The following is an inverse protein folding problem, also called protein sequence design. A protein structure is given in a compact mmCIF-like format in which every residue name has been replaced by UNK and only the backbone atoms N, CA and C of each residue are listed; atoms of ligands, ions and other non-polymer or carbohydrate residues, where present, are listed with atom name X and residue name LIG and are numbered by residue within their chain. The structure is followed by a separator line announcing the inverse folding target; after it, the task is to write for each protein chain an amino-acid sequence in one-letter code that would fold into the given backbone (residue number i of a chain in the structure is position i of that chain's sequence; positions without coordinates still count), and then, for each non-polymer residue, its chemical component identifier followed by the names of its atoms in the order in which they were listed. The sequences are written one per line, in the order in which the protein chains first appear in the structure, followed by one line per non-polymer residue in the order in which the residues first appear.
data_IF_027211427435
#
_entry.id   IF_027211427435
#
_cell.length_a   1.000
_cell.length_b   1.000
_cell.length_c   1.000
_cell.angle_alpha   90.00
_cell.angle_beta   90.00
_cell.angle_gamma   90.00
#
_symmetry.space_group_name_H-M   'P 1'
#
loop_
_entity.id
_entity.type
_entity.pdbx_description
1 polymer ?
#
# COMPACT_ATOMS: atom_id res chain seq x y z
N UNK A 1 -19.49 -17.47 -27.52
CA UNK A 1 -19.45 -16.97 -25.79
C UNK A 1 -18.57 -17.08 -25.26
N UNK A 2 -18.67 -15.86 -24.32
CA UNK A 2 -17.44 -15.37 -23.19
C UNK A 2 -17.20 -16.27 -22.11
N UNK A 3 -15.44 -16.49 -22.47
CA UNK A 3 -15.80 -17.91 -21.06
C UNK A 3 -15.61 -16.81 -19.78
N UNK A 4 -15.69 -17.66 -18.51
CA UNK A 4 -16.14 -16.80 -17.18
C UNK A 4 -14.38 -16.53 -17.06
N UNK A 5 -13.71 -17.11 -17.38
CA UNK A 5 -11.87 -16.97 -17.62
C UNK A 5 -11.41 -15.88 -18.55
N UNK A 6 -12.22 -15.47 -18.68
CA UNK A 6 -11.89 -13.72 -19.69
C UNK A 6 -10.86 -13.45 -19.47
N UNK A 7 -10.09 -12.46 -20.21
CA UNK A 7 -8.73 -11.59 -19.83
C UNK A 7 -9.34 -11.03 -18.53
N UNK A 8 -8.57 -10.45 -18.02
CA UNK A 8 -8.86 -9.52 -16.74
C UNK A 8 -8.65 -8.07 -17.55
N UNK A 9 -9.72 -7.24 -17.07
CA UNK A 9 -9.58 -5.91 -17.93
C UNK A 9 -8.31 -5.53 -16.76
N UNK A 10 -7.88 -4.17 -17.38
CA UNK A 10 -6.69 -2.90 -16.46
C UNK A 10 -7.33 -2.65 -15.48
N UNK A 11 -8.42 -2.10 -15.27
CA UNK A 11 -9.40 -2.09 -13.97
C UNK A 11 -9.11 -2.94 -12.93
N UNK A 12 -9.58 -4.38 -12.95
CA UNK A 12 -9.96 -5.56 -12.97
C UNK A 12 -8.02 -5.53 -11.94
N UNK A 13 -7.27 -5.50 -12.92
CA UNK A 13 -5.90 -5.87 -11.96
C UNK A 13 -5.20 -4.91 -11.16
N UNK A 14 -5.09 -3.83 -11.77
CA UNK A 14 -5.36 -2.79 -10.47
C UNK A 14 -6.31 -3.07 -9.39
N UNK A 15 -7.33 -3.42 -9.15
CA UNK A 15 -7.88 -3.81 -7.97
C UNK A 15 -7.73 -5.26 -7.43
N UNK A 16 -7.26 -6.03 -8.06
CA UNK A 16 -6.08 -7.19 -7.68
C UNK A 16 -5.02 -6.97 -7.24
N UNK A 17 -4.25 -6.15 -7.47
CA UNK A 17 -2.91 -5.47 -6.87
C UNK A 17 -3.43 -4.93 -5.80
N UNK A 18 -3.98 -3.91 -5.60
CA UNK A 18 -4.38 -3.24 -4.61
C UNK A 18 -4.77 -4.46 -3.19
N UNK A 19 -5.65 -5.06 -4.23
CA UNK A 19 -6.08 -6.10 -2.46
C UNK A 19 -5.28 -7.28 -2.25
N UNK A 20 -4.24 -7.29 -2.99
CA UNK A 20 -3.36 -8.21 -2.51
C UNK A 20 -2.19 -7.54 -2.36
N UNK A 21 -2.28 -6.26 -1.97
CA UNK A 21 -1.10 -5.28 -1.41
C UNK A 21 -1.76 -4.84 0.39
N UNK A 22 -3.24 -4.92 0.35
CA UNK A 22 -3.57 -4.60 1.37
C UNK A 22 -3.40 -6.00 2.12
N UNK A 23 -3.97 -7.25 1.36
CA UNK A 23 -3.86 -8.66 2.32
C UNK A 23 -2.63 -8.57 3.07
N UNK A 24 -1.93 -8.71 2.17
CA UNK A 24 -0.33 -9.11 2.73
C UNK A 24 0.11 -8.36 4.13
N UNK A 25 -0.26 -7.19 4.07
CA UNK A 25 -0.19 -5.82 4.79
C UNK A 25 -0.81 -6.62 6.45
N UNK A 26 -2.56 -6.60 5.98
CA UNK A 26 -3.56 -6.86 6.90
C UNK A 26 -3.36 -8.35 7.72
N UNK A 27 -2.54 -8.97 6.68
CA UNK A 27 -2.57 -10.64 7.25
C UNK A 27 -0.95 -11.01 7.86
N UNK A 28 -0.27 -9.92 7.92
CA UNK A 28 1.08 -9.84 8.87
C UNK A 28 2.23 -10.75 8.09
N UNK A 29 1.86 -10.64 6.16
CA UNK A 29 2.50 -11.38 5.07
C UNK A 29 3.78 -10.14 4.58
N UNK A 30 4.90 -9.56 5.77
CA UNK A 30 5.39 -7.95 5.41
C UNK A 30 6.52 -8.51 4.35
N UNK A 31 6.57 -9.72 4.51
CA UNK A 31 7.83 -9.87 3.46
C UNK A 31 7.48 -10.08 2.04
N UNK A 32 6.35 -10.15 1.92
CA UNK A 32 5.26 -9.83 0.62
C UNK A 32 5.36 -8.56 0.29
N UNK A 33 5.09 -7.46 0.56
CA UNK A 33 5.50 -6.16 0.60
C UNK A 33 5.69 -5.68 -0.61
N UNK A 34 7.54 -5.61 -0.39
CA UNK A 34 8.27 -5.05 -1.09
C UNK A 34 8.01 -5.78 -2.76
N UNK A 35 7.80 -6.92 -2.62
CA UNK A 35 7.78 -8.05 -3.94
C UNK A 35 6.88 -7.43 -4.99
N UNK A 36 5.53 -6.15 -4.40
CA UNK A 36 4.70 -5.63 -5.22
C UNK A 36 5.85 -4.90 -6.12
N UNK A 37 6.88 -4.19 -5.90
CA UNK A 37 7.61 -2.97 -6.15
C UNK A 37 8.32 -3.24 -7.51
N UNK A 38 8.77 -2.95 -8.16
CA UNK A 38 10.31 -2.89 -9.08
C UNK A 38 11.21 -2.38 -8.23
N UNK A 39 12.19 -2.83 -8.92
CA UNK A 39 13.80 -2.88 -7.85
C UNK A 39 13.35 -1.02 -7.13
N UNK A 40 13.56 -0.49 -8.36
CA UNK A 40 14.03 1.16 -8.46
C UNK A 40 12.36 1.95 -8.04
N UNK A 41 11.47 1.09 -7.40
CA UNK A 41 10.21 1.87 -7.01
C UNK A 41 10.43 2.21 -5.80
N UNK A 42 9.41 3.30 -5.97
CA UNK A 42 9.45 4.34 -4.65
C UNK A 42 7.61 4.29 -3.63
N UNK A 43 7.61 4.71 -2.70
CA UNK A 43 6.93 5.04 -1.35
C UNK A 43 6.88 5.62 -0.79
N UNK A 44 6.11 6.72 -0.59
CA UNK A 44 6.50 7.99 -0.21
C UNK A 44 4.77 8.20 0.64
N UNK A 45 4.58 8.86 1.84
CA UNK A 45 4.21 8.99 2.59
C UNK A 45 4.08 10.33 3.16
N UNK A 46 3.40 11.19 2.66
CA UNK A 46 3.18 12.78 3.28
C UNK A 46 1.95 13.35 3.16
N UNK A 47 1.99 14.35 4.65
CA UNK A 47 0.56 14.82 5.50
C UNK A 47 0.16 15.70 4.22
N UNK A 48 -0.81 15.60 3.84
CA UNK A 48 -2.18 16.54 2.73
C UNK A 48 -1.27 18.19 3.32
N UNK A 49 -1.57 18.73 4.44
CA UNK A 49 -1.09 20.32 4.60
C UNK A 49 0.84 20.41 4.12
N UNK A 50 1.23 19.29 4.02
CA UNK A 50 2.48 19.94 3.17
C UNK A 50 2.62 19.76 2.09
N UNK A 51 1.79 18.95 1.19
CA UNK A 51 1.61 19.16 -0.23
C UNK A 51 1.04 20.42 -0.64
N UNK A 52 -0.16 20.86 -0.15
CA UNK A 52 -0.99 22.11 -0.45
C UNK A 52 -0.06 23.19 0.13
N UNK A 53 0.69 23.51 1.53
CA UNK A 53 1.68 24.36 1.37
C UNK A 53 2.99 24.56 0.52
N UNK A 54 3.31 23.20 -0.78
CA UNK A 54 4.13 23.37 -1.38
C UNK A 54 5.49 23.33 -0.61
N UNK A 55 5.53 22.37 0.86
CA UNK A 55 6.81 22.38 1.15
C UNK A 55 7.52 20.65 0.59
N UNK A 56 8.64 21.46 0.18
CA UNK A 56 9.29 19.49 -0.12
C UNK A 56 10.48 19.50 1.60
N UNK A 57 9.58 17.62 1.60
CA UNK A 57 9.86 17.32 2.72
C UNK A 57 9.04 16.92 3.46
N UNK A 58 8.94 16.61 4.93
CA UNK A 58 8.23 15.94 6.27
C UNK A 58 7.49 15.08 5.98
N UNK A 59 8.13 14.11 5.03
CA UNK A 59 7.35 12.74 5.08
C UNK A 59 7.50 12.06 6.27
N UNK A 60 6.27 11.38 6.24
CA UNK A 60 6.34 10.49 7.18
C UNK A 60 6.98 9.14 7.26
N UNK A 61 7.10 8.61 5.62
CA UNK A 61 7.98 7.56 4.64
C UNK A 61 8.66 7.54 3.72
N UNK A 62 9.83 7.83 3.27
CA UNK A 62 10.07 8.10 1.88
C UNK A 62 11.03 7.05 1.54
N UNK A 63 11.04 6.52 0.78
CA UNK A 63 11.27 4.91 0.32
C UNK A 63 11.87 4.96 -1.22
N UNK A 64 13.54 4.77 -2.07
CA UNK A 64 13.14 5.21 -2.94
C UNK A 64 14.16 3.69 -3.85
N UNK A 65 13.62 2.90 -3.45
CA UNK A 65 13.98 1.57 -3.73
C UNK A 65 13.48 0.21 -3.22
N UNK A 66 13.36 -0.96 -3.79
CA UNK A 66 12.32 -2.20 -3.15
C UNK A 66 13.55 -2.56 -2.19
N UNK A 67 14.65 -2.40 -1.69
CA UNK A 67 15.93 -2.45 -1.08
C UNK A 67 15.44 -1.84 0.18
N UNK A 68 15.48 -0.35 0.24
CA UNK A 68 14.40 0.46 1.23
C UNK A 68 13.20 -0.10 1.90
N UNK A 69 12.40 -0.93 1.29
CA UNK A 69 11.29 -1.74 1.66
C UNK A 69 11.74 -2.65 2.50
N UNK A 70 12.15 -3.44 1.43
CA UNK A 70 12.78 -4.77 2.84
C UNK A 70 13.47 -4.27 3.62
N UNK A 71 14.08 -3.54 3.73
CA UNK A 71 15.05 -2.75 5.39
C UNK A 71 13.68 -2.36 6.29
N UNK A 72 12.66 -1.56 5.30
CA UNK A 72 11.18 -1.18 6.10
C UNK A 72 11.04 -2.55 7.19
N UNK A 73 10.88 -3.74 6.54
CA UNK A 73 10.20 -4.76 6.94
C UNK A 73 11.11 -5.66 7.63
N UNK A 74 12.50 -4.97 8.02
CA UNK A 74 13.24 -6.12 8.70
C UNK A 74 13.38 -4.88 9.95
N UNK A 75 12.82 -3.71 10.19
CA UNK A 75 12.64 -2.97 11.00
C UNK A 75 11.70 -3.08 12.01
N UNK A 76 10.63 -3.55 10.84
CA UNK A 76 9.14 -3.53 11.55
C UNK A 76 8.88 -4.96 12.08
N UNK A 77 9.96 -5.88 11.95
CA UNK A 77 9.56 -7.52 12.91
C UNK A 77 10.22 -6.97 13.92
N UNK A 78 11.31 -6.32 14.06
CA UNK A 78 12.18 -6.11 15.21
C UNK A 78 11.46 -5.11 15.87
N UNK A 79 10.73 -3.91 15.71
CA UNK A 79 10.26 -3.14 16.80
C UNK A 79 8.70 -3.85 17.23
N UNK A 80 8.00 -4.65 16.40
CA UNK A 80 6.70 -5.04 16.80
C UNK A 80 6.62 -6.19 17.58
N UNK A 81 7.83 -6.68 18.01
CA UNK A 81 7.67 -7.52 19.43
C UNK A 81 6.88 -7.34 20.46
N UNK A 82 6.86 -5.96 20.73
CA UNK A 82 5.65 -5.93 21.81
C UNK A 82 4.28 -4.72 21.38
N UNK A 83 4.45 -4.10 19.97
CA UNK A 83 3.30 -3.76 19.58
C UNK A 83 2.34 -4.22 18.38
N UNK A 84 2.00 -5.25 18.68
CA UNK A 84 1.37 -6.11 17.46
C UNK A 84 -0.14 -5.25 17.54
N UNK A 85 -0.79 -5.40 16.19
CA UNK A 85 -2.12 -4.62 15.56
C UNK A 85 -2.51 -5.55 15.22
N UNK A 86 -3.68 -5.52 14.83
CA UNK A 86 -4.84 -6.00 13.86
C UNK A 86 -5.38 -4.51 12.92
N UNK A 87 -4.82 -4.83 11.49
CA UNK A 87 -5.20 -3.89 10.79
C UNK A 87 -6.31 -4.28 9.40
N UNK A 88 -6.43 -3.76 9.11
CA UNK A 88 -7.62 -4.01 8.17
C UNK A 88 -7.34 -2.60 7.51
N UNK A 89 -6.86 -2.75 5.96
CA UNK A 89 -6.75 -1.42 4.93
C UNK A 89 -8.54 -1.91 4.34
N UNK A 90 -8.82 -1.13 3.95
CA UNK A 90 -10.14 -0.19 3.57
C UNK A 90 -10.01 1.02 2.02
N UNK A 91 -9.79 0.07 0.65
CA UNK A 91 -9.47 0.65 -0.79
C UNK A 91 -10.70 1.04 -1.22
N UNK A 92 -11.00 2.09 -1.29
CA UNK A 92 -11.97 2.88 -1.96
C UNK A 92 -11.94 3.54 -3.16
N UNK A 93 -12.94 3.78 -4.01
CA UNK A 93 -12.66 5.06 -5.16
C UNK A 93 -11.40 4.72 -5.48
N UNK A 94 -11.10 3.56 -6.49
CA UNK A 94 -10.34 3.20 -7.43
C UNK A 94 -10.88 3.82 -8.93
N UNK A 95 -9.96 4.44 -9.58
CA UNK A 95 -9.24 4.79 -10.32
C UNK A 95 -8.40 4.89 -11.52
N UNK A 96 -8.59 4.14 -12.47
CA UNK A 96 -7.28 4.13 -13.32
C UNK A 96 -6.99 4.99 -14.73
N UNK A 97 -5.71 5.80 -14.95
CA UNK A 97 -5.71 6.71 -16.08
C UNK A 97 -4.24 6.24 -16.65
N UNK A 98 -4.50 5.84 -18.14
CA UNK A 98 -3.49 4.76 -18.75
C UNK A 98 -2.31 6.52 -18.84
N UNK A 99 -1.56 5.68 -18.67
CA UNK A 99 0.02 6.84 -18.99
C UNK A 99 0.60 6.23 -20.54
N UNK A 100 0.20 5.59 -20.82
CA UNK A 100 1.12 4.89 -22.13
C UNK A 100 0.44 3.43 -22.26
N UNK A 101 1.55 2.49 -23.43
CA UNK A 101 0.46 0.93 -23.65
C UNK A 101 0.93 0.17 -22.06
N UNK A 102 1.95 0.43 -21.37
CA UNK A 102 2.61 -0.22 -20.98
C UNK A 102 2.69 0.23 -19.27
N UNK A 103 2.50 1.39 -19.57
CA UNK A 103 2.28 1.84 -17.67
C UNK A 103 1.06 2.45 -17.36
N UNK A 104 0.60 2.35 -16.36
CA UNK A 104 -0.67 2.88 -15.78
C UNK A 104 -0.67 3.87 -14.55
N UNK A 105 -1.84 4.76 -14.45
CA UNK A 105 -1.40 5.34 -13.01
C UNK A 105 -3.08 4.86 -12.24
N UNK A 106 -3.11 5.02 -10.98
CA UNK A 106 -4.53 4.49 -10.20
C UNK A 106 -4.43 5.99 -9.21
N UNK A 107 -5.45 6.05 -9.25
CA UNK A 107 -6.00 6.67 -7.80
C UNK A 107 -6.73 5.68 -7.42
N UNK A 108 -6.72 5.65 -5.43
CA UNK A 108 -7.60 5.15 -4.49
C UNK A 108 -7.55 5.83 -3.55
N UNK A 109 -8.55 5.96 -2.46
CA UNK A 109 -8.51 6.29 -1.48
C UNK A 109 -8.53 4.75 -0.65
N UNK A 110 -7.68 4.88 1.03
CA UNK A 110 -7.94 3.70 1.74
C UNK A 110 -8.24 4.91 3.10
N UNK A 111 -8.62 3.54 4.25
CA UNK A 111 -9.07 4.12 5.44
C UNK A 111 -7.91 2.79 6.12
N UNK A 112 -7.72 2.58 6.96
CA UNK A 112 -6.72 1.75 8.02
C UNK A 112 -7.18 2.03 9.20
N UNK A 113 -7.70 1.14 9.11
CA UNK A 113 -7.99 0.40 11.00
C UNK A 113 -7.15 -0.32 11.96
N UNK A 114 -6.72 0.08 12.80
CA UNK A 114 -6.15 -1.05 13.64
C UNK A 114 -6.62 -1.23 15.12
N UNK A 115 -6.38 -2.18 15.22
CA UNK A 115 -6.94 -2.62 16.71
C UNK A 115 -5.66 -3.61 17.74
N UNK A 116 -5.57 -2.70 18.95
CA UNK A 116 -4.40 -3.75 19.28
C UNK A 116 -4.93 -4.31 20.43
N UNK A 117 -3.73 -4.85 20.84
CA UNK A 117 -3.99 -6.29 22.11
C UNK A 117 -5.45 -5.93 22.96
N UNK A 118 -5.29 -4.52 23.40
CA UNK A 118 -6.46 -4.16 24.25
C UNK A 118 -7.54 -4.43 23.97
N UNK A 119 -8.04 -3.93 22.42
CA UNK A 119 -9.11 -4.22 21.76
C UNK A 119 -9.54 -2.78 21.92
N UNK A 120 -8.59 -1.60 22.00
CA UNK A 120 -9.10 -0.24 21.46
C UNK A 120 -8.51 -0.29 19.83
N UNK A 121 -9.76 0.52 19.09
CA UNK A 121 -9.95 0.67 17.44
C UNK A 121 -9.90 2.05 17.61
N UNK A 122 -8.55 2.36 16.72
CA UNK A 122 -7.76 3.28 15.92
C UNK A 122 -7.87 3.55 14.48
N UNK A 123 -8.27 4.74 14.36
CA UNK A 123 -8.35 5.02 12.63
C UNK A 123 -7.45 5.81 11.89
N UNK A 124 -6.42 5.59 11.13
CA UNK A 124 -5.82 6.25 10.52
C UNK A 124 -6.92 6.90 9.32
#
# INVERSE_FOLDING_TARGET
MASPFAETTIEQAVQNLLNEYADCLDNDRLEEWPEHFIEDGCYFVQPRENIDAGLDGGYWMYHTSKAMLRDRVTSLRHINTYNKYYCRHLITNVKVVQQDDENFEANSNFLLVQVNFEGKIDSI
#
